data_IF_197742837308
#
_entry.id   IF_197742837308
#
_cell.length_a   1.000
_cell.length_b   1.000
_cell.length_c   1.000
_cell.angle_alpha   90.00
_cell.angle_beta   90.00
_cell.angle_gamma   90.00
#
_symmetry.space_group_name_H-M   'P 1'
#
loop_
_entity.id
_entity.type
_entity.pdbx_description
1 polymer ?
#
# COMPACT_ATOMS: atom_id res chain seq x y z
N UNK A 1 18.80 27.33 -3.09
CA UNK A 1 17.79 27.69 -1.85
C UNK A 1 16.28 28.31 -2.66
N UNK A 2 15.51 27.82 -2.82
CA UNK A 2 13.80 28.45 -3.30
C UNK A 2 13.39 29.24 -2.48
N UNK A 3 12.88 30.67 -3.05
CA UNK A 3 12.80 32.15 -2.05
C UNK A 3 10.85 30.72 -1.47
N UNK A 4 10.72 31.74 -0.13
CA UNK A 4 9.46 30.95 0.29
C UNK A 4 7.98 31.50 -0.18
N UNK A 5 8.19 32.11 -1.22
CA UNK A 5 7.12 32.91 -2.12
C UNK A 5 6.67 31.72 -2.86
N UNK A 6 8.12 31.17 -3.72
CA UNK A 6 7.93 29.42 -4.54
C UNK A 6 7.39 28.80 -4.05
N UNK A 7 7.67 28.32 -2.78
CA UNK A 7 7.09 27.22 -2.25
C UNK A 7 5.51 27.26 -1.65
N UNK A 8 5.44 28.68 -1.78
CA UNK A 8 3.82 28.90 -1.18
C UNK A 8 3.22 28.36 -2.49
N UNK A 9 3.62 28.94 -3.40
CA UNK A 9 2.37 29.11 -4.85
C UNK A 9 2.79 27.48 -5.08
N UNK A 10 3.66 26.86 -5.36
CA UNK A 10 3.83 25.31 -5.51
C UNK A 10 2.78 24.59 -4.38
N UNK A 11 2.34 24.76 -3.21
CA UNK A 11 1.62 24.11 -2.10
C UNK A 11 0.54 24.68 -2.48
N UNK A 12 -0.06 25.31 -2.60
CA UNK A 12 -1.08 25.70 -3.10
C UNK A 12 -1.94 25.11 -4.86
N UNK A 13 -1.00 25.30 -5.39
CA UNK A 13 -0.94 24.35 -6.77
C UNK A 13 -1.47 22.74 -6.09
N UNK A 14 -0.55 22.31 -5.52
CA UNK A 14 -0.73 21.12 -4.57
C UNK A 14 -2.17 20.50 -4.20
N UNK A 15 -2.21 21.39 -3.37
CA UNK A 15 -3.57 21.89 -2.40
C UNK A 15 -4.79 22.27 -3.86
N UNK A 16 -4.97 22.70 -4.69
CA UNK A 16 -5.96 22.61 -5.53
C UNK A 16 -5.97 21.39 -6.36
N UNK A 17 -5.00 20.66 -6.68
CA UNK A 17 -5.15 19.46 -7.64
C UNK A 17 -5.59 18.34 -6.55
N UNK A 18 -5.57 18.56 -4.66
CA UNK A 18 -5.94 17.34 -4.72
C UNK A 18 -7.69 18.05 -3.99
N UNK A 19 -7.90 19.03 -4.18
CA UNK A 19 -9.43 19.61 -3.40
C UNK A 19 -10.37 19.49 -4.82
N UNK A 20 -9.84 19.44 -6.03
CA UNK A 20 -10.60 20.07 -7.04
C UNK A 20 -9.88 18.80 -8.06
N UNK A 21 -9.48 18.06 -7.94
CA UNK A 21 -8.75 16.62 -9.00
C UNK A 21 -9.93 15.83 -9.45
N UNK A 22 -9.61 14.95 -10.37
CA UNK A 22 -10.75 14.39 -10.02
C UNK A 22 -9.93 12.69 -9.84
N UNK A 23 -10.57 11.66 -9.21
CA UNK A 23 -9.98 10.68 -9.61
C UNK A 23 -9.16 10.25 -10.90
N UNK A 24 -7.88 9.79 -11.00
CA UNK A 24 -7.21 8.84 -11.95
C UNK A 24 -7.78 7.49 -11.61
N UNK A 25 -8.06 6.98 -13.31
CA UNK A 25 -8.48 5.47 -13.28
C UNK A 25 -7.23 4.57 -13.36
N UNK A 26 -6.86 3.44 -12.53
CA UNK A 26 -5.72 3.05 -12.86
C UNK A 26 -5.42 2.63 -13.71
N UNK A 27 -4.72 2.42 -14.29
CA UNK A 27 -4.03 1.16 -15.48
C UNK A 27 -3.10 -0.24 -15.20
N UNK A 28 -3.61 -0.86 -15.00
CA UNK A 28 -2.57 -1.85 -14.29
C UNK A 28 -1.78 -2.38 -15.68
N UNK A 29 -0.28 -2.29 -15.04
CA UNK A 29 0.39 -3.07 -16.06
C UNK A 29 1.07 -4.41 -14.76
N UNK A 30 0.24 -5.19 -14.96
CA UNK A 30 0.42 -6.73 -14.31
C UNK A 30 2.13 -6.68 -14.61
N UNK A 31 2.90 -6.91 -13.64
CA UNK A 31 3.89 -7.86 -13.73
C UNK A 31 3.93 -9.13 -13.91
N UNK A 32 5.03 -9.95 -15.25
CA UNK A 32 5.09 -11.27 -15.29
C UNK A 32 6.05 -11.15 -14.14
N UNK A 33 5.67 -12.50 -13.68
CA UNK A 33 6.40 -13.11 -12.34
C UNK A 33 8.15 -12.98 -12.79
N UNK A 34 8.80 -12.24 -12.20
CA UNK A 34 10.18 -11.59 -12.83
C UNK A 34 11.27 -13.37 -13.05
N UNK A 35 11.64 -13.47 -14.34
CA UNK A 35 12.69 -14.52 -14.07
C UNK A 35 14.14 -13.77 -13.50
N UNK A 36 14.52 -14.33 -13.02
CA UNK A 36 15.88 -13.37 -11.92
C UNK A 36 16.77 -14.15 -13.15
N UNK A 37 17.75 -13.56 -13.65
CA UNK A 37 19.14 -13.94 -14.42
C UNK A 37 20.04 -14.45 -13.78
N UNK A 38 19.83 -14.16 -12.18
CA UNK A 38 20.88 -14.79 -11.49
C UNK A 38 20.42 -15.92 -10.53
N UNK A 39 19.35 -16.67 -10.67
CA UNK A 39 18.96 -17.69 -10.42
C UNK A 39 17.66 -17.52 -9.75
N UNK A 40 16.54 -18.71 -9.83
CA UNK A 40 15.00 -19.29 -9.43
C UNK A 40 14.60 -18.14 -8.33
N UNK A 41 13.94 -17.00 -9.19
CA UNK A 41 12.72 -15.90 -7.75
C UNK A 41 12.11 -17.38 -6.88
N UNK A 42 12.54 -17.39 -5.60
CA UNK A 42 12.69 -18.10 -5.09
C UNK A 42 10.83 -18.45 -4.82
N UNK A 43 10.28 -19.72 -4.31
CA UNK A 43 9.16 -19.94 -4.73
C UNK A 43 8.14 -19.70 -3.50
N UNK A 44 8.67 -18.64 -2.46
CA UNK A 44 8.44 -17.88 -1.45
C UNK A 44 8.24 -15.95 -2.38
N UNK A 45 8.84 -15.84 -2.93
CA UNK A 45 8.43 -14.53 -3.89
C UNK A 45 7.27 -14.80 -4.99
N UNK A 46 7.48 -15.84 -5.76
CA UNK A 46 6.34 -15.65 -6.70
C UNK A 46 4.89 -16.19 -5.99
N UNK A 47 4.68 -16.62 -4.41
CA UNK A 47 3.58 -16.46 -3.91
C UNK A 47 3.25 -15.18 -3.53
N UNK A 48 4.01 -14.12 -3.39
CA UNK A 48 3.58 -12.82 -3.20
C UNK A 48 2.73 -12.21 -3.89
N UNK A 49 3.43 -12.76 -5.65
CA UNK A 49 3.08 -12.51 -7.05
C UNK A 49 2.10 -12.77 -7.34
N UNK A 50 1.46 -14.02 -6.82
CA UNK A 50 0.03 -14.65 -7.09
C UNK A 50 -0.92 -13.95 -6.35
N UNK A 51 -0.98 -14.52 -4.89
CA UNK A 51 -1.47 -13.94 -3.20
C UNK A 51 -2.10 -12.85 -3.59
N UNK A 52 -1.34 -11.55 -4.01
CA UNK A 52 -1.42 -10.51 -4.18
C UNK A 52 -1.54 -9.81 -5.41
N UNK A 53 -1.97 -10.55 -6.58
CA UNK A 53 -2.40 -10.26 -7.79
C UNK A 53 -3.75 -9.28 -7.77
N UNK A 54 -4.33 -9.02 -6.55
CA UNK A 54 -5.90 -8.34 -6.41
C UNK A 54 -5.61 -7.37 -5.48
N UNK A 55 -4.38 -7.20 -4.79
CA UNK A 55 -4.31 -6.19 -3.93
C UNK A 55 -4.74 -4.46 -3.97
N UNK A 56 -3.70 -4.04 -4.99
CA UNK A 56 -4.05 -2.80 -5.77
C UNK A 56 -5.98 -2.57 -5.90
N UNK A 57 -6.77 -3.13 -6.79
CA UNK A 57 -7.97 -3.18 -6.85
C UNK A 57 -8.64 -3.29 -5.85
N UNK A 58 -7.72 -4.06 -4.33
CA UNK A 58 -9.21 -4.34 -3.69
C UNK A 58 -8.97 -3.47 -2.62
N UNK A 59 -7.55 -2.53 -2.82
CA UNK A 59 -7.17 -1.33 -2.15
C UNK A 59 -8.02 -0.14 -2.55
N UNK A 60 -8.44 -0.04 -4.10
CA UNK A 60 -8.98 0.69 -4.41
C UNK A 60 -10.32 0.67 -3.94
N UNK A 61 -11.03 -0.84 -3.69
CA UNK A 61 -12.56 -0.26 -3.53
C UNK A 61 -12.96 -0.21 -2.17
N UNK A 62 -11.66 -0.67 -1.20
CA UNK A 62 -12.00 -0.43 0.02
C UNK A 62 -11.57 1.04 0.76
N UNK A 63 -11.13 1.93 0.16
CA UNK A 63 -10.71 3.10 0.58
C UNK A 63 -11.31 4.17 -0.06
N UNK A 64 -11.07 5.25 0.64
CA UNK A 64 -12.11 6.31 0.03
C UNK A 64 -11.61 6.75 -1.80
N UNK A 65 -12.69 7.19 -2.45
CA UNK A 65 -12.74 7.13 -3.56
C UNK A 65 -11.89 7.97 -4.44
N UNK A 66 -11.15 8.80 -3.99
CA UNK A 66 -10.23 9.12 -4.56
C UNK A 66 -8.92 9.10 -4.73
N UNK A 67 -8.59 7.42 -3.84
CA UNK A 67 -7.33 7.09 -3.96
C UNK A 67 -7.32 5.93 -4.89
N UNK A 68 -6.09 5.94 -5.88
CA UNK A 68 -5.90 5.08 -6.81
C UNK A 68 -4.37 4.49 -6.86
N UNK A 69 -4.86 3.37 -6.93
CA UNK A 69 -3.21 2.11 -7.22
C UNK A 69 -2.94 1.54 -8.70
N UNK A 70 -2.00 1.91 -9.20
CA UNK A 70 -0.98 1.47 -10.68
C UNK A 70 -0.03 0.83 -10.76
N UNK A 71 -0.40 -0.29 -11.01
CA UNK A 71 0.38 -1.90 -10.77
C UNK A 71 1.64 -1.27 -11.42
N UNK A 72 2.99 -1.78 -11.24
CA UNK A 72 3.93 -1.70 -11.99
C UNK A 72 4.89 -2.67 -12.28
N UNK A 73 5.39 -2.81 -13.26
CA UNK A 73 5.97 -3.62 -13.89
C UNK A 73 7.58 -3.67 -12.93
N UNK A 74 8.43 -3.37 -12.36
CA UNK A 74 8.86 -3.25 -11.50
C UNK A 74 9.05 -3.99 -10.08
N UNK A 75 9.90 -4.74 -9.96
CA UNK A 75 8.97 -6.01 -9.07
C UNK A 75 10.84 -5.87 -8.11
N UNK A 76 11.78 -4.87 -8.63
CA UNK A 76 12.93 -4.84 -7.59
C UNK A 76 12.86 -4.20 -6.34
N UNK A 77 12.53 -4.73 -4.80
CA UNK A 77 12.74 -3.94 -3.81
C UNK A 77 13.47 -2.86 -3.78
N UNK A 78 12.91 -1.98 -2.96
CA UNK A 78 13.92 -0.52 -2.52
C UNK A 78 14.06 -0.85 -1.43
N UNK A 79 13.66 -0.97 0.01
CA UNK A 79 13.61 -1.69 1.05
C UNK A 79 14.87 -2.54 1.26
N UNK A 80 15.92 -2.81 0.79
CA UNK A 80 17.04 -3.70 0.75
C UNK A 80 18.02 -3.66 2.21
N UNK A 81 17.67 -3.75 2.86
CA UNK A 81 18.51 -4.46 3.89
C UNK A 81 18.75 -6.01 4.52
N UNK A 82 19.97 -6.45 3.82
CA UNK A 82 20.87 -7.71 4.22
C UNK A 82 20.12 -9.12 3.92
N UNK A 83 18.89 -9.10 4.00
CA UNK A 83 18.48 -10.78 3.58
C UNK A 83 16.90 -10.35 2.91
N UNK A 84 17.00 -11.75 2.09
CA UNK A 84 16.01 -11.83 1.06
C UNK A 84 14.48 -12.34 2.22
N UNK A 85 13.55 -12.07 1.11
CA UNK A 85 13.52 -11.45 -0.60
C UNK A 85 13.87 -10.23 -0.62
N UNK A 86 14.01 -10.35 -2.69
CA UNK A 86 14.80 -9.35 -2.57
C UNK A 86 13.70 -8.89 -4.11
N UNK A 87 12.87 -9.24 -3.95
CA UNK A 87 11.48 -8.79 -4.98
C UNK A 87 10.37 -8.49 -4.34
N UNK A 88 9.36 -7.99 -5.13
CA UNK A 88 8.16 -7.63 -4.07
C UNK A 88 7.31 -7.12 -5.23
N UNK A 89 5.48 -7.45 -5.08
CA UNK A 89 4.90 -6.63 -6.44
C UNK A 89 4.51 -4.96 -5.65
N UNK A 90 4.52 -4.17 -6.92
CA UNK A 90 4.56 -2.49 -6.47
C UNK A 90 3.16 -1.93 -7.28
N UNK A 91 2.65 -0.98 -6.38
CA UNK A 91 1.59 -0.22 -7.10
C UNK A 91 2.18 1.12 -6.78
N UNK A 92 2.21 2.10 -7.66
CA UNK A 92 2.05 3.74 -7.38
C UNK A 92 1.10 4.02 -6.95
N UNK A 93 1.15 5.26 -5.96
CA UNK A 93 0.11 5.30 -4.90
C UNK A 93 -0.62 6.70 -6.06
N UNK A 94 -1.82 6.95 -6.12
CA UNK A 94 -2.41 8.40 -6.30
C UNK A 94 -3.34 8.73 -5.72
N UNK A 95 -3.80 10.22 -5.35
CA UNK A 95 -4.87 11.28 -4.91
C UNK A 95 -5.21 11.60 -5.41
N UNK A 96 -6.44 11.73 -6.03
CA UNK A 96 -7.12 11.66 -7.38
C UNK A 96 -5.92 11.45 -8.32
N UNK A 97 -5.38 12.33 -9.37
CA UNK A 97 -4.31 12.40 -9.94
C UNK A 97 -3.20 13.22 -9.70
N UNK A 98 -2.93 12.87 -8.74
CA UNK A 98 -1.65 13.52 -7.84
C UNK A 98 -1.20 12.03 -7.97
N UNK A 99 0.29 11.57 -8.06
CA UNK A 99 1.05 10.76 -7.58
C UNK A 99 1.78 10.52 -6.03
N UNK A 100 1.48 10.48 -5.48
CA UNK A 100 2.17 10.43 -3.78
C UNK A 100 3.25 9.50 -3.73
N UNK A 101 3.05 8.43 -4.40
CA UNK A 101 4.19 7.67 -3.88
C UNK A 101 3.98 6.11 -4.32
N UNK A 102 4.37 5.01 -3.39
CA UNK A 102 4.45 3.68 -3.66
C UNK A 102 3.70 2.75 -2.70
N UNK A 103 3.54 1.66 -2.63
CA UNK A 103 2.91 0.70 -2.18
C UNK A 103 3.71 -0.39 -2.82
N UNK A 104 4.48 -1.45 -1.94
CA UNK A 104 5.18 -2.71 -2.13
C UNK A 104 4.54 -3.65 -1.15
N UNK A 105 4.46 -4.69 -1.59
CA UNK A 105 3.78 -6.07 -0.98
C UNK A 105 5.03 -7.44 -1.56
N UNK A 106 5.27 -7.60 -0.03
CA UNK A 106 6.94 -8.56 -0.49
C UNK A 106 6.48 -9.85 0.63
N UNK A 107 6.77 -10.83 0.56
CA UNK A 107 6.79 -12.34 2.15
C UNK A 107 7.81 -11.27 2.76
N UNK A 108 6.99 -11.44 3.98
CA UNK A 108 7.65 -11.34 5.18
C UNK A 108 9.01 -11.99 5.30
N UNK A 109 10.29 -11.18 5.77
CA UNK A 109 11.21 -11.85 5.56
C UNK A 109 10.75 -13.41 6.99
N UNK A 110 10.43 -14.81 6.37
CA UNK A 110 10.58 -15.72 7.53
C UNK A 110 11.86 -15.83 8.03
N UNK A 111 11.74 -15.94 9.29
CA UNK A 111 12.84 -16.45 10.90
C UNK A 111 13.78 -17.05 9.40
N UNK A 112 15.19 -17.17 9.27
CA UNK A 112 16.11 -17.02 8.80
C UNK A 112 16.73 -18.53 8.18
N UNK A 113 15.94 -19.39 8.09
CA UNK A 113 15.66 -21.11 8.89
C UNK A 113 14.42 -21.41 8.40
N UNK A 114 13.27 -21.12 7.76
CA UNK A 114 11.93 -21.23 7.32
C UNK A 114 12.01 -22.09 6.03
N UNK A 115 11.32 -23.07 5.78
CA UNK A 115 11.08 -23.96 4.35
C UNK A 115 10.11 -23.42 3.79
N UNK A 116 9.95 -23.66 2.41
CA UNK A 116 9.24 -22.80 1.47
C UNK A 116 7.38 -23.66 2.28
N UNK A 117 7.24 -24.82 2.70
CA UNK A 117 6.29 -25.72 3.10
C UNK A 117 5.69 -25.14 4.80
N UNK A 118 6.70 -24.30 5.38
CA UNK A 118 6.70 -23.72 6.51
C UNK A 118 5.57 -22.35 6.40
N UNK A 119 6.14 -22.11 5.46
CA UNK A 119 5.51 -20.43 4.99
C UNK A 119 3.57 -20.99 4.23
N UNK A 120 3.99 -21.89 3.72
CA UNK A 120 2.63 -22.01 2.88
C UNK A 120 1.90 -23.02 4.51
N UNK A 121 2.35 -23.27 5.74
CA UNK A 121 1.23 -23.61 6.30
C UNK A 121 1.23 -22.00 7.45
N UNK A 122 1.94 -21.15 7.54
CA UNK A 122 1.54 -19.51 7.81
C UNK A 122 2.08 -18.84 7.20
N UNK A 123 1.63 -18.37 6.18
CA UNK A 123 1.77 -17.32 5.21
C UNK A 123 1.87 -16.15 6.27
N UNK A 124 2.76 -15.31 5.85
CA UNK A 124 3.25 -13.96 6.16
C UNK A 124 3.56 -13.22 5.05
N UNK A 125 3.14 -12.20 5.09
CA UNK A 125 3.82 -11.01 4.41
C UNK A 125 3.64 -9.71 4.76
N UNK A 126 4.42 -8.84 3.98
CA UNK A 126 5.04 -7.45 4.51
C UNK A 126 4.63 -6.72 3.23
N UNK A 127 3.61 -5.20 3.64
CA UNK A 127 3.36 -4.43 2.60
C UNK A 127 4.39 -3.24 3.43
N UNK A 128 5.08 -2.55 2.50
CA UNK A 128 6.06 -1.23 2.93
C UNK A 128 4.92 -0.16 1.85
N UNK A 129 5.25 1.01 2.39
CA UNK A 129 4.51 2.16 1.99
C UNK A 129 5.27 3.64 2.11
N UNK A 130 5.53 4.41 0.74
CA UNK A 130 5.96 5.77 1.12
C UNK A 130 5.15 6.78 0.69
N UNK A 131 4.74 7.70 1.05
CA UNK A 131 3.74 8.82 0.64
C UNK A 131 4.44 10.02 0.74
N UNK A 132 4.37 10.90 0.05
CA UNK A 132 4.72 12.44 -0.09
C UNK A 132 3.52 12.82 0.19
N UNK A 133 3.64 14.17 0.52
CA UNK A 133 2.80 15.31 0.72
C UNK A 133 1.14 15.03 1.31
N UNK A 134 1.73 14.26 2.05
CA UNK A 134 0.78 13.46 2.87
C UNK A 134 0.04 14.54 4.12
N UNK A 135 0.62 15.68 4.14
CA UNK A 135 0.24 16.69 5.08
C UNK A 135 -0.81 17.79 4.50
N UNK A 136 -0.98 17.40 2.85
CA UNK A 136 -2.03 17.64 2.61
C UNK A 136 -3.23 17.06 2.53
N UNK A 137 -3.21 16.00 2.15
CA UNK A 137 -4.21 14.75 1.85
C UNK A 137 -5.50 14.79 3.41
N UNK A 138 -6.74 15.33 2.96
CA UNK A 138 -7.87 15.14 4.24
C UNK A 138 -7.56 13.95 5.07
N UNK A 139 -7.55 14.22 6.35
CA UNK A 139 -7.22 13.43 7.61
C UNK A 139 -8.12 11.80 7.23
N UNK A 140 -9.55 12.41 7.18
CA UNK A 140 -9.98 10.95 6.75
C UNK A 140 -9.62 10.08 5.43
N UNK A 141 -8.87 10.64 4.33
CA UNK A 141 -8.21 10.13 3.20
C UNK A 141 -7.29 9.35 4.26
N UNK A 142 -5.99 9.91 4.71
CA UNK A 142 -5.24 9.64 5.15
C UNK A 142 -5.08 8.57 5.80
N UNK A 143 -6.12 8.52 6.97
CA UNK A 143 -6.34 7.13 8.04
C UNK A 143 -7.18 6.17 7.19
N UNK A 144 -7.45 6.45 6.27
CA UNK A 144 -8.60 5.61 5.58
C UNK A 144 -7.41 4.25 4.41
N UNK A 145 -6.48 4.85 3.94
CA UNK A 145 -5.61 4.19 3.09
C UNK A 145 -4.37 3.31 4.41
N UNK A 146 -4.16 3.84 5.46
CA UNK A 146 -3.50 3.36 6.25
C UNK A 146 -4.04 2.19 6.99
N UNK A 147 -5.44 2.24 7.63
CA UNK A 147 -6.20 1.25 8.18
C UNK A 147 -6.28 0.16 7.56
N UNK A 148 -7.05 0.56 6.14
CA UNK A 148 -7.53 -0.47 5.04
C UNK A 148 -6.01 -1.79 4.72
N UNK A 149 -4.92 -0.72 4.58
CA UNK A 149 -3.39 -1.23 4.18
C UNK A 149 -3.44 -2.22 5.64
N UNK A 150 -3.31 -1.58 6.84
CA UNK A 150 -3.10 -2.63 8.03
C UNK A 150 -4.35 -3.49 8.08
N UNK A 151 -5.08 -3.37 8.00
CA UNK A 151 -6.28 -4.34 8.02
C UNK A 151 -6.28 -5.65 6.93
N UNK A 152 -5.88 -5.33 6.11
CA UNK A 152 -5.53 -6.16 5.05
C UNK A 152 -4.47 -7.47 5.50
N UNK A 153 -3.87 -6.69 6.28
CA UNK A 153 -2.35 -7.50 6.92
C UNK A 153 -2.80 -8.61 8.09
N UNK A 154 -4.18 -8.35 8.87
CA UNK A 154 -4.29 -8.96 9.78
C UNK A 154 -4.45 -10.23 10.08
N UNK A 155 -4.67 -10.86 11.27
CA UNK A 155 -5.13 -12.18 11.66
C UNK A 155 -6.93 -12.13 11.81
N UNK A 156 -7.84 -12.94 11.45
CA UNK A 156 -8.89 -13.08 11.79
C UNK A 156 -9.32 -14.18 13.25
N UNK A 157 -8.36 -14.54 13.57
CA UNK A 157 -8.31 -15.08 15.22
C UNK A 157 -8.40 -13.82 15.91
N UNK A 158 -9.44 -14.18 16.61
CA UNK A 158 -10.22 -13.32 17.85
C UNK A 158 -11.27 -12.29 17.23
N UNK A 159 -11.77 -12.56 15.53
CA UNK A 159 -12.96 -12.31 15.01
C UNK A 159 -12.75 -10.78 14.42
N UNK A 160 -13.68 -10.57 13.72
CA UNK A 160 -13.07 -9.35 12.49
C UNK A 160 -12.87 -8.31 12.70
N UNK A 161 -13.47 -7.90 14.49
CA UNK A 161 -13.74 -6.75 15.13
C UNK A 161 -12.61 -6.39 16.07
N UNK A 162 -11.88 -7.78 16.13
CA UNK A 162 -9.98 -7.40 17.32
C UNK A 162 -9.36 -7.43 15.96
N UNK A 163 -9.93 -7.53 14.73
CA UNK A 163 -8.50 -7.11 13.58
C UNK A 163 -8.47 -5.31 13.36
N UNK A 164 -10.22 -5.66 13.11
CA UNK A 164 -10.40 -3.64 12.89
C UNK A 164 -9.31 -2.82 13.90
N UNK A 165 -10.04 -3.26 14.92
CA UNK A 165 -9.56 -2.61 16.20
C UNK A 165 -7.99 -2.51 16.33
N UNK A 166 -7.25 -3.48 15.43
CA UNK A 166 -5.33 -3.74 15.37
C UNK A 166 -5.43 -2.79 14.72
N UNK A 167 -6.30 -2.35 13.47
CA UNK A 167 -5.62 -1.93 11.97
C UNK A 167 -5.82 -0.61 12.09
N UNK A 168 -6.87 -0.30 13.23
CA UNK A 168 -7.13 0.99 13.52
C UNK A 168 -5.98 2.23 14.59
N UNK A 169 -5.44 1.03 15.57
CA UNK A 169 -4.64 1.49 16.20
C UNK A 169 -3.30 1.70 15.41
N UNK A 170 -3.20 1.22 14.40
CA UNK A 170 -2.08 0.71 13.59
C UNK A 170 -1.40 2.35 13.24
N UNK A 171 -3.16 2.30 12.26
CA UNK A 171 -3.39 3.45 11.04
C UNK A 171 -2.82 4.79 12.35
N UNK A 172 -3.46 4.73 13.49
CA UNK A 172 -3.66 6.35 14.12
C UNK A 172 -2.24 6.54 14.38
N UNK A 173 -1.45 5.27 15.06
CA UNK A 173 -0.05 5.49 15.36
C UNK A 173 0.98 5.96 14.21
N UNK A 174 0.63 5.58 13.02
CA UNK A 174 1.26 6.00 12.06
C UNK A 174 0.97 7.46 11.49
N UNK A 175 -0.40 7.79 11.20
CA UNK A 175 -0.87 9.49 11.66
C UNK A 175 -0.14 10.25 12.82
N UNK A 176 0.08 9.67 13.89
CA UNK A 176 0.83 10.49 15.38
C UNK A 176 2.17 10.63 14.90
N UNK A 177 2.63 9.36 14.46
CA UNK A 177 4.08 9.63 14.73
C UNK A 177 4.58 10.48 13.15
N UNK A 178 4.02 10.30 11.93
CA UNK A 178 3.70 11.10 11.04
C UNK A 178 3.47 12.92 11.12
N UNK A 179 2.49 13.16 12.23
CA UNK A 179 2.28 14.86 12.56
C UNK A 179 3.53 14.84 13.20
N UNK A 180 4.11 14.40 14.17
CA UNK A 180 5.20 14.67 14.64
C UNK A 180 6.51 14.96 14.42
N UNK A 181 6.85 13.97 12.73
CA UNK A 181 7.74 14.73 12.14
C UNK A 181 7.18 15.89 11.10
N UNK A 182 6.02 15.73 10.49
CA UNK A 182 6.15 17.44 10.23
C UNK A 182 5.84 18.79 10.85
N UNK A 183 5.69 18.35 11.85
CA UNK A 183 5.80 19.60 13.25
C UNK A 183 7.45 19.97 13.32
N UNK A 184 7.75 18.98 13.53
CA UNK A 184 9.77 19.38 13.57
C UNK A 184 10.22 19.41 12.50
N UNK A 185 9.71 19.66 11.53
CA UNK A 185 10.11 20.56 9.93
C UNK A 185 9.94 21.36 9.79
N UNK A 186 8.78 21.91 9.82
CA UNK A 186 7.92 23.10 10.17
C UNK A 186 7.96 23.36 8.57
N UNK A 187 8.06 24.49 7.92
CA UNK A 187 8.18 25.21 6.58
C UNK A 187 9.70 24.76 5.52
N UNK A 188 10.25 23.99 6.45
CA UNK A 188 11.33 23.32 5.53
C UNK A 188 11.51 22.70 4.46
N UNK A 189 10.57 21.50 4.81
CA UNK A 189 10.15 20.62 3.95
C UNK A 189 9.16 19.57 4.21
N UNK A 190 7.73 18.89 3.37
CA UNK A 190 7.29 18.27 3.76
C UNK A 190 7.94 16.65 3.97
N UNK A 191 8.03 16.16 5.06
CA UNK A 191 8.71 14.57 4.84
C UNK A 191 7.85 13.56 4.57
N UNK A 192 8.28 12.68 4.05
CA UNK A 192 7.28 11.03 3.74
C UNK A 192 6.61 10.28 4.52
N UNK A 193 5.85 10.40 4.49
CA UNK A 193 5.16 9.38 5.26
C UNK A 193 5.52 7.78 4.98
N UNK A 194 6.36 7.41 6.19
CA UNK A 194 6.48 5.82 5.78
C UNK A 194 5.74 5.34 6.68
N UNK A 195 5.52 4.27 6.19
CA UNK A 195 3.94 3.24 6.69
C UNK A 195 4.60 1.42 6.33
N UNK A 196 4.36 0.62 7.53
CA UNK A 196 4.73 -0.60 7.07
C UNK A 196 3.65 -1.36 7.77
N UNK A 197 3.08 -2.43 7.65
CA UNK A 197 2.30 -3.54 8.15
C UNK A 197 2.74 -4.98 7.70
N UNK A 198 2.57 -5.83 8.68
CA UNK A 198 3.45 -7.26 8.64
C UNK A 198 2.32 -8.06 9.40
N UNK A 199 1.88 -9.20 8.64
CA UNK A 199 0.95 -10.46 9.22
C UNK A 199 0.21 -11.37 8.53
N UNK A 200 -0.56 -12.03 8.78
CA UNK A 200 -0.71 -13.35 7.94
C UNK A 200 -1.88 -12.91 6.87
N UNK A 201 -2.22 -11.92 6.86
CA UNK A 201 -3.18 -11.08 5.43
C UNK A 201 -3.99 -11.70 5.72
N UNK A 202 -5.20 -12.55 6.69
CA UNK A 202 -6.14 -13.69 6.32
C UNK A 202 -6.82 -13.15 5.80
N UNK A 203 -7.52 -11.60 6.50
CA UNK A 203 -8.53 -10.71 6.45
C UNK A 203 -8.51 -10.71 4.71
N UNK A 204 -7.38 -10.36 4.05
CA UNK A 204 -7.44 -9.67 2.61
C UNK A 204 -7.99 -11.06 1.70
N UNK A 205 -6.99 -12.87 2.33
CA UNK A 205 -7.24 -13.94 1.58
C UNK A 205 -8.93 -13.84 1.50
N UNK A 206 -9.29 -14.03 2.46
CA UNK A 206 -10.47 -14.19 2.94
C UNK A 206 -11.62 -13.37 2.01
N UNK A 207 -11.39 -11.55 1.92
CA UNK A 207 -11.99 -10.94 1.23
C UNK A 207 -11.97 -11.57 0.09
N UNK A 208 -10.81 -11.37 -1.05
CA UNK A 208 -10.43 -12.23 -2.07
C UNK A 208 -11.56 -13.22 -2.41
N UNK A 209 -11.11 -14.16 -1.23
CA UNK A 209 -12.09 -15.93 -1.72
C UNK A 209 -13.59 -15.34 -2.53
N UNK A 210 -14.13 -14.54 -0.97
CA UNK A 210 -15.68 -14.22 -1.11
C UNK A 210 -16.25 -13.54 -2.60
N UNK A 211 -15.29 -12.65 -2.74
CA UNK A 211 -14.85 -11.78 -3.93
C UNK A 211 -15.08 -12.74 -5.32
N UNK A 212 -14.46 -13.86 -5.53
CA UNK A 212 -14.12 -15.29 -6.54
C UNK A 212 -15.45 -15.59 -6.26
N UNK A 213 -15.72 -16.01 -5.16
CA UNK A 213 -16.83 -17.03 -4.97
C UNK A 213 -18.14 -16.40 -5.73
N UNK A 214 -18.60 -14.93 -5.22
CA UNK A 214 -19.97 -14.19 -5.76
C UNK A 214 -18.96 -13.85 -7.63
N UNK A 215 -18.41 -13.96 -8.06
CA UNK A 215 -18.20 -13.28 -9.18
C UNK A 215 -18.03 -12.33 -9.71
N UNK A 216 -17.47 -11.40 -8.22
CA UNK A 216 -17.63 -9.57 -8.47
C UNK A 216 -15.73 -9.73 -8.69
N UNK A 217 -15.51 -9.25 -9.69
CA UNK A 217 -14.37 -8.81 -9.66
C UNK A 217 -13.65 -6.65 -10.02
N UNK A 218 -12.96 -6.97 -9.05
CA UNK A 218 -12.48 -5.60 -8.38
C UNK A 218 -12.05 -4.65 -9.36
N UNK A 219 -11.52 -5.08 -10.46
CA UNK A 219 -10.97 -4.42 -11.36
C UNK A 219 -12.01 -3.95 -12.39
N UNK A 220 -13.05 -4.10 -12.59
CA UNK A 220 -14.49 -3.65 -12.89
C UNK A 220 -15.05 -2.64 -12.33
N UNK A 221 -15.03 -1.53 -11.59
CA UNK A 221 -14.97 -0.53 -11.17
C UNK A 221 -15.09 0.40 -11.80
N UNK A 222 -16.57 0.42 -12.34
CA UNK A 222 -17.25 1.52 -13.42
C UNK A 222 -17.97 2.54 -12.09
N UNK A 223 -17.35 4.01 -12.85
CA UNK A 223 -18.37 5.17 -12.04
C UNK A 223 -19.68 4.83 -12.23
N UNK A 224 -20.09 5.26 -10.56
CA UNK A 224 -21.77 5.59 -10.55
C UNK A 224 -20.96 7.08 -11.18
N UNK A 225 -21.83 7.78 -12.04
CA UNK A 225 -22.20 9.04 -12.22
C UNK A 225 -23.09 9.79 -11.96
N UNK A 226 -22.08 10.64 -11.10
CA UNK A 226 -22.93 11.85 -9.91
C UNK A 226 -23.59 12.59 -10.63
#
# INVERSE_FOLDING_TARGET
MFSRKTLHDEYAKTIAEIDEGQRREPQHDVPLVPQSSWGTVDTVDQFAFHEFAWLGATLDWSTEDEWSFEETSDTMRRASYLDSPNHGRRWIVYYNRLRLGWVEVSAAPLKLLGTVDDYRASPQARVDMELSLMRFIPTGAAFSILYQTSFFMQSTEGGYDAARERARVAADSAMTWYMWDVMRAGDQYVPDLQFSAEGSYAVFRETVARWKETGFSPFERKRHPV
#
